data_IF_380752927644
#
_entry.id   IF_380752927644
#
_cell.length_a   1.000
_cell.length_b   1.000
_cell.length_c   1.000
_cell.angle_alpha   90.00
_cell.angle_beta   90.00
_cell.angle_gamma   90.00
#
_symmetry.space_group_name_H-M   'P 1'
#
loop_
_entity.id
_entity.type
_entity.pdbx_description
1 polymer ?
#
# COMPACT_ATOMS: atom_id res chain seq x y z
N UNK A 1 18.06 56.82 24.66
CA UNK A 1 18.49 56.01 23.30
C UNK A 1 18.20 54.74 23.15
N UNK A 2 16.85 54.57 22.55
CA UNK A 2 16.18 53.72 21.89
C UNK A 2 16.63 53.08 20.82
N UNK A 3 17.74 51.76 20.66
CA UNK A 3 17.86 51.26 19.63
C UNK A 3 16.77 50.54 19.25
N UNK A 4 16.27 50.90 18.18
CA UNK A 4 15.35 50.15 16.84
C UNK A 4 15.97 48.72 16.24
N UNK A 5 15.50 47.46 16.85
CA UNK A 5 16.11 46.50 15.94
C UNK A 5 15.24 46.37 14.60
N UNK A 6 15.83 47.12 13.43
CA UNK A 6 15.53 46.68 12.07
C UNK A 6 15.21 44.81 11.86
N UNK A 7 13.98 44.87 11.97
CA UNK A 7 13.80 43.54 11.37
C UNK A 7 14.09 43.40 9.50
N UNK A 8 14.95 43.06 8.77
CA UNK A 8 15.15 42.99 7.34
C UNK A 8 14.57 41.95 7.34
N UNK A 9 13.55 42.41 5.70
CA UNK A 9 12.87 41.42 5.29
C UNK A 9 13.62 40.13 4.55
N UNK A 10 14.67 39.91 4.42
CA UNK A 10 15.32 39.09 3.98
C UNK A 10 15.41 38.34 4.79
N UNK A 11 15.53 37.89 5.88
CA UNK A 11 15.55 36.80 7.21
C UNK A 11 14.30 36.37 6.86
N UNK A 12 13.06 36.67 6.61
CA UNK A 12 12.45 35.98 6.42
C UNK A 12 11.71 35.14 5.23
N UNK A 13 12.38 35.26 3.81
CA UNK A 13 12.39 34.95 2.65
C UNK A 13 13.30 33.38 2.64
N UNK A 14 14.02 33.23 3.54
CA UNK A 14 15.31 32.19 3.45
C UNK A 14 14.06 31.09 4.62
N UNK A 15 13.40 31.43 5.48
CA UNK A 15 13.01 30.31 6.21
C UNK A 15 11.64 29.83 5.18
N UNK A 16 11.36 30.46 4.59
CA UNK A 16 10.04 29.72 3.90
C UNK A 16 9.99 28.78 2.92
N UNK A 17 11.16 28.82 2.46
CA UNK A 17 11.78 27.98 1.18
C UNK A 17 12.19 26.76 1.64
N UNK A 18 12.26 25.94 3.09
CA UNK A 18 12.95 24.63 3.69
C UNK A 18 11.82 24.05 4.13
N UNK A 19 10.28 24.82 4.19
CA UNK A 19 8.93 24.02 4.80
C UNK A 19 8.37 22.81 3.69
N UNK A 20 8.54 23.25 2.15
CA UNK A 20 7.79 22.73 0.95
C UNK A 20 7.98 21.56 0.57
N UNK A 21 8.89 20.76 0.73
CA UNK A 21 9.77 19.97 0.50
C UNK A 21 8.93 18.34 0.96
N UNK A 22 8.03 18.59 1.85
CA UNK A 22 7.44 16.81 2.56
C UNK A 22 6.57 16.97 2.24
N UNK A 23 5.38 17.67 1.57
CA UNK A 23 3.92 17.23 0.68
C UNK A 23 3.95 16.12 -0.52
N UNK A 24 4.81 15.86 -0.92
CA UNK A 24 5.04 15.38 -2.61
C UNK A 24 4.56 13.88 -2.33
N UNK A 25 4.86 12.93 -0.86
CA UNK A 25 5.08 11.61 -1.16
C UNK A 25 3.60 10.90 -0.35
N UNK A 26 2.30 11.81 -0.78
CA UNK A 26 1.14 11.75 -0.22
C UNK A 26 0.34 11.17 -1.63
N UNK A 27 0.62 11.05 -2.66
CA UNK A 27 0.11 10.94 -3.92
C UNK A 27 0.57 9.48 -4.65
N UNK A 28 0.95 8.78 -3.34
CA UNK A 28 1.59 7.47 -3.90
C UNK A 28 0.29 6.47 -3.14
N UNK A 29 -1.54 7.22 -2.83
CA UNK A 29 -2.31 6.60 -2.23
C UNK A 29 -2.79 6.42 -3.91
N UNK A 30 -3.15 5.23 -4.22
CA UNK A 30 -4.32 4.54 -4.95
C UNK A 30 -4.04 3.30 -6.20
N UNK A 31 -2.76 3.27 -6.31
CA UNK A 31 -2.25 2.35 -7.51
C UNK A 31 -1.73 1.12 -6.84
N UNK A 32 -1.92 -0.12 -6.06
CA UNK A 32 -1.54 -0.96 -5.54
C UNK A 32 -1.10 -2.07 -6.72
N UNK A 33 -0.46 -1.86 -7.81
CA UNK A 33 -0.56 -2.95 -8.84
C UNK A 33 -0.42 -4.09 -8.52
N UNK A 34 0.57 -4.42 -7.70
CA UNK A 34 1.11 -5.63 -7.08
C UNK A 34 0.33 -6.50 -6.64
N UNK A 35 -0.20 -5.93 -5.45
CA UNK A 35 -1.82 -6.10 -4.87
C UNK A 35 -2.45 -6.50 -5.50
N UNK A 36 -3.27 -5.74 -6.41
CA UNK A 36 -4.10 -6.50 -7.41
C UNK A 36 -3.78 -7.66 -8.58
N UNK A 37 -2.54 -7.61 -8.80
CA UNK A 37 -1.50 -8.32 -9.58
C UNK A 37 -1.95 -9.66 -8.51
N UNK A 38 -1.79 -10.20 -7.27
CA UNK A 38 -1.14 -10.94 -6.47
C UNK A 38 -2.62 -11.83 -6.09
N UNK A 39 -4.03 -10.70 -6.03
CA UNK A 39 -5.36 -11.26 -6.25
C UNK A 39 -6.04 -11.90 -7.32
N UNK A 40 -4.96 -11.28 -8.25
CA UNK A 40 -5.90 -12.38 -9.39
C UNK A 40 -5.00 -13.79 -9.93
N UNK A 41 -3.56 -13.44 -9.41
CA UNK A 41 -2.82 -14.89 -9.31
C UNK A 41 -3.36 -15.70 -8.35
N UNK A 42 -3.92 -15.34 -7.08
CA UNK A 42 -3.83 -16.39 -5.87
C UNK A 42 -5.59 -16.82 -6.91
N UNK A 43 -6.72 -15.50 -7.04
CA UNK A 43 -7.91 -16.56 -7.65
C UNK A 43 -7.59 -17.69 -9.02
N UNK A 44 -6.62 -17.35 -9.65
CA UNK A 44 -6.44 -18.50 -10.87
C UNK A 44 -5.73 -19.98 -10.01
N UNK A 45 -5.25 -19.54 -9.04
CA UNK A 45 -4.57 -20.87 -8.07
C UNK A 45 -5.33 -21.37 -7.83
N UNK A 46 -6.88 -20.29 -7.01
CA UNK A 46 -7.80 -21.27 -6.51
C UNK A 46 -8.41 -22.23 -7.47
N UNK A 47 -8.82 -21.37 -8.58
CA UNK A 47 -9.37 -22.01 -9.56
C UNK A 47 -8.78 -23.80 -10.03
N UNK A 48 -7.48 -23.07 -10.36
CA UNK A 48 -6.56 -24.94 -10.33
C UNK A 48 -6.97 -25.79 -9.52
N UNK A 49 -6.64 -25.41 -8.08
CA UNK A 49 -6.94 -26.25 -7.03
C UNK A 49 -8.80 -26.86 -6.52
N UNK A 50 -9.93 -26.45 -7.33
CA UNK A 50 -10.90 -26.64 -7.56
C UNK A 50 -10.92 -27.75 -8.66
N UNK A 51 -10.42 -27.46 -9.55
CA UNK A 51 -10.11 -28.47 -10.47
C UNK A 51 -9.27 -29.60 -10.38
N UNK A 52 -8.92 -29.89 -9.32
CA UNK A 52 -7.81 -30.83 -8.81
C UNK A 52 -8.43 -32.42 -8.72
N UNK A 53 -8.16 -33.05 -9.60
CA UNK A 53 -9.11 -34.31 -9.33
C UNK A 53 -9.49 -35.08 -8.26
N UNK A 54 -7.82 -34.97 -7.20
CA UNK A 54 -7.55 -35.99 -6.40
C UNK A 54 -7.41 -35.15 -4.92
N UNK A 55 -8.18 -35.05 -4.01
CA UNK A 55 -7.82 -34.70 -3.08
C UNK A 55 -7.03 -35.37 -1.96
N UNK A 56 -5.81 -35.93 -3.11
CA UNK A 56 -4.28 -36.77 -2.32
C UNK A 56 -4.35 -36.31 -0.56
N UNK A 57 -4.69 -37.40 0.80
CA UNK A 57 -4.77 -37.09 2.12
C UNK A 57 -4.97 -35.70 2.25
N UNK A 58 -6.15 -35.30 1.77
CA UNK A 58 -6.94 -33.99 2.45
C UNK A 58 -5.83 -32.36 1.99
N UNK A 59 -4.92 -32.95 1.11
CA UNK A 59 -4.44 -31.68 0.74
C UNK A 59 -4.55 -30.47 -0.19
N UNK A 60 -5.62 -31.18 -1.21
CA UNK A 60 -5.99 -30.08 -2.01
C UNK A 60 -6.78 -29.10 -0.94
N UNK A 61 -7.76 -29.79 -0.67
CA UNK A 61 -8.87 -28.91 0.46
C UNK A 61 -8.14 -28.29 1.40
N UNK A 62 -7.08 -28.57 2.43
CA UNK A 62 -6.36 -27.76 2.65
C UNK A 62 -5.41 -26.18 2.64
N UNK A 63 -4.92 -26.46 1.03
CA UNK A 63 -4.08 -25.42 0.20
C UNK A 63 -5.50 -24.47 -0.45
N UNK A 64 -6.71 -25.15 -0.77
CA UNK A 64 -7.68 -24.24 -1.12
C UNK A 64 -7.95 -23.10 0.37
N UNK A 65 -8.14 -23.83 1.15
CA UNK A 65 -7.92 -23.10 2.57
C UNK A 65 -7.04 -21.93 2.92
N UNK A 66 -5.39 -22.32 2.61
CA UNK A 66 -4.35 -21.60 2.42
C UNK A 66 -4.41 -19.99 1.48
N UNK A 67 -4.98 -20.82 0.67
CA UNK A 67 -5.50 -19.90 -0.51
C UNK A 67 -6.59 -18.84 -0.33
N UNK A 68 -7.72 -19.21 0.41
CA UNK A 68 -8.72 -18.49 0.63
C UNK A 68 -8.11 -17.31 1.89
N UNK A 69 -7.68 -17.89 3.34
CA UNK A 69 -6.86 -16.73 3.57
C UNK A 69 -5.92 -15.87 3.39
N UNK A 70 -5.05 -16.31 2.38
CA UNK A 70 -4.50 -15.23 1.36
C UNK A 70 -5.42 -14.40 0.20
N UNK A 71 -5.93 -14.62 -0.18
CA UNK A 71 -6.95 -13.53 -0.92
C UNK A 71 -7.62 -12.79 -0.25
N UNK A 72 -8.28 -13.02 1.35
CA UNK A 72 -8.98 -12.22 2.48
C UNK A 72 -8.05 -11.38 2.82
N UNK A 73 -6.41 -11.70 3.07
CA UNK A 73 -5.38 -10.80 3.75
C UNK A 73 -4.89 -9.89 2.34
N UNK A 74 -4.92 -10.62 1.24
CA UNK A 74 -4.20 -9.95 0.32
C UNK A 74 -5.64 -8.34 -0.31
N UNK A 75 -6.94 -8.37 -0.13
CA UNK A 75 -7.95 -7.69 -0.36
C UNK A 75 -7.88 -6.97 0.95
N UNK A 76 -7.90 -7.36 2.31
CA UNK A 76 -7.85 -6.22 3.14
C UNK A 76 -6.37 -5.04 2.91
N UNK A 77 -5.67 -5.86 2.67
CA UNK A 77 -4.29 -4.77 2.22
C UNK A 77 -5.16 -3.87 1.06
N UNK A 78 -5.01 -4.26 0.18
CA UNK A 78 -6.26 -3.56 -0.99
C UNK A 78 -6.64 -2.58 -0.74
N UNK A 79 -7.73 -2.51 0.82
CA UNK A 79 -8.89 -2.00 1.20
C UNK A 79 -7.77 -0.33 2.24
N UNK A 80 -6.96 -1.10 3.02
CA UNK A 80 -6.49 -0.22 3.82
C UNK A 80 -5.72 0.84 2.98
N UNK A 81 -5.10 0.77 1.65
CA UNK A 81 -4.54 1.33 0.84
C UNK A 81 -5.33 2.34 0.01
N UNK A 82 -6.55 2.25 0.25
CA UNK A 82 -7.74 3.23 -0.14
C UNK A 82 -8.13 4.42 0.74
#
# INVERSE_FOLDING_TARGET
>A
MLRSFSKSPIAILVTGITIGTIAGACIAMAAQPNMQEALGQLQAARASLVKAEANKGGHRDRAIGFVDSAIAETRAGIAYAR
#
